data_IF_083359823715
#
_entry.id   IF_083359823715
#
_cell.length_a   1.000
_cell.length_b   1.000
_cell.length_c   1.000
_cell.angle_alpha   90.00
_cell.angle_beta   90.00
_cell.angle_gamma   90.00
#
_symmetry.space_group_name_H-M   'P 1'
#
loop_
_entity.id
_entity.type
_entity.pdbx_description
1 polymer ?
#
# COMPACT_ATOMS: atom_id res chain seq x y z
N UNK A 1 10.37 31.14 -78.90
CA UNK A 1 9.52 31.76 -79.92
C UNK A 1 8.20 32.01 -79.37
N UNK A 2 7.70 32.95 -78.55
CA UNK A 2 6.78 33.68 -79.03
C UNK A 2 5.45 33.36 -78.80
N UNK A 3 4.39 34.47 -77.81
CA UNK A 3 4.82 36.01 -77.74
C UNK A 3 3.49 36.06 -76.57
N UNK A 4 3.28 36.95 -75.67
CA UNK A 4 1.93 37.95 -75.68
C UNK A 4 0.54 37.98 -75.48
N UNK A 5 0.10 38.45 -74.31
CA UNK A 5 -0.15 39.67 -73.99
C UNK A 5 -1.50 40.16 -73.00
N UNK A 6 -1.39 41.22 -72.70
CA UNK A 6 -2.23 41.80 -71.01
C UNK A 6 -3.02 41.96 -71.64
N UNK A 7 -4.30 42.74 -70.84
CA UNK A 7 -5.00 43.72 -70.48
C UNK A 7 -5.57 43.64 -69.18
N UNK A 8 -5.13 44.93 -68.51
CA UNK A 8 -5.55 45.74 -67.55
C UNK A 8 -6.88 46.35 -67.85
N UNK A 9 -8.15 46.49 -66.76
CA UNK A 9 -9.05 47.68 -67.21
C UNK A 9 -9.39 47.67 -65.53
N UNK A 10 -8.90 49.05 -64.82
CA UNK A 10 -9.44 49.34 -63.45
C UNK A 10 -10.55 50.22 -63.99
N UNK A 11 -11.83 49.85 -63.31
CA UNK A 11 -12.81 50.98 -63.32
C UNK A 11 -13.62 51.40 -61.90
N UNK A 12 -13.12 52.39 -61.11
CA UNK A 12 -13.02 53.16 -60.39
C UNK A 12 -14.76 53.70 -60.02
N UNK A 13 -15.30 53.13 -59.05
CA UNK A 13 -17.13 53.74 -58.32
C UNK A 13 -16.64 53.64 -56.84
N UNK A 14 -16.45 55.07 -56.15
CA UNK A 14 -17.01 55.58 -54.96
C UNK A 14 -18.27 55.62 -54.79
N UNK A 15 -18.44 55.23 -53.15
CA UNK A 15 -19.80 55.15 -52.76
C UNK A 15 -19.88 55.49 -51.32
N UNK A 16 -19.51 55.93 -50.60
CA UNK A 16 -20.61 56.15 -49.17
C UNK A 16 -20.54 55.78 -47.63
N UNK A 17 -20.19 55.52 -46.46
CA UNK A 17 -20.29 55.61 -45.81
C UNK A 17 -21.49 55.20 -44.89
N UNK A 18 -21.61 54.26 -44.48
CA UNK A 18 -22.71 53.85 -42.98
C UNK A 18 -22.27 52.64 -41.90
N UNK A 19 -21.55 53.84 -41.13
CA UNK A 19 -21.09 53.25 -39.83
C UNK A 19 -21.93 52.31 -39.31
N UNK A 20 -21.87 50.86 -39.42
CA UNK A 20 -22.94 50.34 -38.42
C UNK A 20 -21.87 49.52 -36.96
N UNK A 21 -22.41 50.23 -35.66
CA UNK A 21 -21.72 50.09 -34.40
C UNK A 21 -22.27 48.51 -34.02
N UNK A 22 -20.79 47.90 -33.49
CA UNK A 22 -21.50 46.57 -32.88
C UNK A 22 -22.24 46.62 -31.54
N UNK A 23 -23.30 46.19 -31.38
CA UNK A 23 -24.49 45.67 -31.18
C UNK A 23 -24.40 44.93 -29.68
N UNK A 24 -23.77 45.12 -28.89
CA UNK A 24 -23.98 44.50 -27.78
C UNK A 24 -25.22 43.75 -27.40
N UNK A 25 -25.30 43.06 -27.74
CA UNK A 25 -26.41 41.92 -26.80
C UNK A 25 -25.52 40.88 -25.57
N UNK A 26 -25.89 41.56 -24.55
CA UNK A 26 -25.90 41.30 -23.27
C UNK A 26 -26.76 40.22 -23.08
N UNK A 27 -26.21 38.86 -23.13
CA UNK A 27 -26.81 37.53 -22.89
C UNK A 27 -26.57 36.91 -21.96
N UNK A 28 -26.97 37.29 -20.71
CA UNK A 28 -26.00 36.70 -19.00
C UNK A 28 -26.33 35.78 -18.70
N UNK A 29 -25.74 34.79 -19.82
CA UNK A 29 -26.03 32.95 -19.08
C UNK A 29 -25.19 33.04 -17.76
N UNK A 30 -25.73 33.21 -17.11
CA UNK A 30 -24.75 32.83 -15.55
C UNK A 30 -24.08 31.17 -16.08
N UNK A 31 -22.80 31.05 -15.89
CA UNK A 31 -22.48 29.78 -16.26
C UNK A 31 -22.78 28.90 -14.79
N UNK A 32 -23.09 27.45 -14.81
CA UNK A 32 -23.33 27.23 -13.37
C UNK A 32 -22.12 27.31 -13.14
N UNK A 33 -22.48 27.99 -11.72
CA UNK A 33 -20.53 28.34 -11.00
C UNK A 33 -20.09 26.79 -10.37
N UNK A 34 -18.83 26.77 -11.19
CA UNK A 34 -17.80 25.76 -10.84
C UNK A 34 -17.76 26.05 -9.50
N UNK A 35 -17.94 25.46 -8.51
CA UNK A 35 -18.16 25.12 -7.14
C UNK A 35 -16.67 24.61 -6.81
N UNK A 36 -16.09 26.45 -6.00
CA UNK A 36 -14.91 25.93 -5.63
C UNK A 36 -14.65 25.26 -4.71
N UNK A 37 -14.04 23.72 -5.29
CA UNK A 37 -14.25 22.53 -4.29
C UNK A 37 -12.94 23.27 -3.50
N UNK A 38 -13.04 22.90 -2.19
CA UNK A 38 -12.22 23.22 -0.90
C UNK A 38 -11.03 22.30 -1.01
N UNK A 39 -9.64 22.67 -1.35
CA UNK A 39 -8.71 21.59 -1.34
C UNK A 39 -8.85 20.71 -0.55
N UNK A 40 -9.39 20.33 0.14
CA UNK A 40 -9.15 19.52 1.51
C UNK A 40 -10.24 18.10 0.54
N UNK A 41 -11.81 18.45 -0.26
CA UNK A 41 -12.57 17.50 -0.56
C UNK A 41 -11.57 17.27 -2.25
N UNK A 42 -11.16 17.90 -3.04
CA UNK A 42 -10.35 17.47 -3.70
C UNK A 42 -9.54 16.46 -3.64
N UNK A 43 -8.96 16.43 -2.68
CA UNK A 43 -7.10 15.84 -2.23
C UNK A 43 -8.44 14.04 -1.49
N UNK A 44 -9.47 14.04 -0.93
CA UNK A 44 -10.14 12.76 -0.92
C UNK A 44 -10.66 12.28 -2.05
N UNK A 45 -11.22 13.26 -2.69
CA UNK A 45 -11.46 12.88 -4.26
C UNK A 45 -10.65 12.00 -5.16
N UNK A 46 -9.43 12.70 -4.78
CA UNK A 46 -8.58 12.23 -5.46
C UNK A 46 -7.58 10.48 -4.81
N UNK A 47 -7.75 10.86 -3.57
CA UNK A 47 -7.43 9.62 -2.76
C UNK A 47 -8.40 8.15 -3.15
N UNK A 48 -9.82 8.77 -3.07
CA UNK A 48 -10.70 8.17 -2.78
C UNK A 48 -10.92 6.90 -4.68
N UNK A 49 -10.12 7.71 -5.70
CA UNK A 49 -10.56 7.80 -6.90
C UNK A 49 -8.98 6.54 -7.22
N UNK A 50 -7.85 6.84 -6.28
CA UNK A 50 -6.75 5.76 -6.38
C UNK A 50 -6.63 4.63 -5.78
N UNK A 51 -7.61 4.83 -4.39
CA UNK A 51 -7.84 3.61 -3.82
C UNK A 51 -9.01 2.58 -4.47
N UNK A 52 -9.77 3.18 -5.46
CA UNK A 52 -11.02 2.76 -6.22
C UNK A 52 -9.90 2.22 -7.43
N UNK A 53 -9.33 2.56 -8.37
CA UNK A 53 -8.22 2.31 -9.23
C UNK A 53 -7.63 0.70 -8.38
N UNK A 54 -6.85 1.02 -7.11
CA UNK A 54 -5.95 -0.20 -6.73
C UNK A 54 -6.86 -1.52 -6.54
N UNK A 55 -8.05 -1.30 -6.05
CA UNK A 55 -8.34 -2.43 -5.30
C UNK A 55 -9.51 -3.01 -6.45
N UNK A 56 -9.78 -2.20 -7.61
CA UNK A 56 -10.32 -3.15 -9.09
C UNK A 56 -9.18 -3.12 -9.77
N UNK A 57 -8.09 -3.38 -10.14
CA UNK A 57 -6.70 -4.10 -10.18
C UNK A 57 -7.16 -5.27 -10.54
N UNK A 58 -7.12 -6.16 -11.51
CA UNK A 58 -7.02 -7.85 -11.25
C UNK A 58 -5.77 -8.49 -10.39
N UNK A 59 -4.88 -7.71 -10.98
CA UNK A 59 -3.33 -8.23 -10.28
C UNK A 59 -3.22 -8.25 -8.75
N UNK A 60 -4.14 -7.16 -8.11
CA UNK A 60 -4.28 -6.80 -6.68
C UNK A 60 -4.78 -7.36 -6.29
N UNK A 61 -6.36 -7.77 -6.77
CA UNK A 61 -7.07 -8.97 -6.41
C UNK A 61 -6.91 -9.97 -6.47
N UNK A 62 -5.97 -10.39 -7.32
CA UNK A 62 -5.60 -11.79 -7.47
C UNK A 62 -4.54 -12.13 -6.11
N UNK A 63 -3.59 -10.99 -6.13
CA UNK A 63 -2.68 -10.90 -4.60
C UNK A 63 -3.71 -10.87 -3.38
N UNK A 64 -4.51 -10.15 -3.22
CA UNK A 64 -5.87 -10.11 -2.18
C UNK A 64 -6.33 -11.68 -1.72
N UNK A 65 -6.95 -12.03 -3.26
CA UNK A 65 -7.33 -13.32 -2.94
C UNK A 65 -5.96 -14.76 -2.76
N UNK A 66 -4.95 -14.46 -3.18
CA UNK A 66 -4.10 -15.82 -2.59
C UNK A 66 -3.84 -15.34 -1.48
N UNK A 67 -3.53 -14.02 -0.66
CA UNK A 67 -3.36 -13.87 1.02
C UNK A 67 -4.24 -14.23 1.58
N UNK A 68 -5.66 -14.43 1.04
CA UNK A 68 -6.51 -15.12 1.88
C UNK A 68 -6.72 -16.11 2.09
N UNK A 69 -6.31 -17.05 0.89
CA UNK A 69 -6.20 -18.24 0.54
C UNK A 69 -5.51 -19.20 1.53
N UNK A 70 -3.97 -18.93 1.33
CA UNK A 70 -3.31 -19.24 2.73
C UNK A 70 -3.32 -19.42 3.72
N UNK A 71 -4.09 -18.80 4.77
CA UNK A 71 -4.13 -18.85 5.95
C UNK A 71 -5.02 -20.13 6.44
N UNK A 72 -6.25 -20.45 5.29
CA UNK A 72 -6.97 -21.59 4.86
C UNK A 72 -6.53 -22.54 4.89
N UNK A 73 -6.07 -22.23 4.20
CA UNK A 73 -4.61 -23.86 3.77
C UNK A 73 -3.93 -24.33 4.77
N UNK A 74 -3.26 -23.15 5.83
CA UNK A 74 -2.80 -23.56 6.95
C UNK A 74 -3.53 -24.18 7.81
N UNK A 75 -4.88 -23.81 8.01
CA UNK A 75 -6.19 -24.37 8.92
C UNK A 75 -6.37 -25.98 9.03
N UNK A 76 -6.51 -25.78 7.09
CA UNK A 76 -7.12 -27.20 6.82
C UNK A 76 -6.04 -28.26 6.93
N UNK A 77 -4.82 -27.96 6.27
CA UNK A 77 -3.56 -28.68 6.61
C UNK A 77 -3.01 -29.39 7.97
N UNK A 78 -3.54 -28.46 9.21
CA UNK A 78 -3.19 -28.40 10.43
C UNK A 78 -4.42 -29.29 11.17
N UNK A 79 -5.71 -29.24 10.54
CA UNK A 79 -6.80 -30.13 10.62
C UNK A 79 -6.63 -30.95 9.89
N UNK A 80 -6.03 -31.66 9.12
CA UNK A 80 -5.72 -32.79 8.38
C UNK A 80 -4.81 -33.74 8.48
N UNK A 81 -4.01 -32.91 8.73
CA UNK A 81 -2.15 -33.97 9.44
C UNK A 81 -1.98 -33.95 10.55
N UNK A 82 -2.76 -33.29 11.45
CA UNK A 82 -3.13 -32.75 13.02
C UNK A 82 -3.25 -34.57 13.67
N UNK A 83 -3.33 -35.61 13.41
CA UNK A 83 -4.24 -36.36 14.26
C UNK A 83 -3.21 -36.88 15.46
N UNK A 84 -4.07 -37.64 16.09
CA UNK A 84 -3.67 -38.22 17.29
C UNK A 84 -2.82 -39.06 17.23
N UNK A 85 -2.11 -39.13 16.84
CA UNK A 85 -0.57 -40.70 16.70
C UNK A 85 0.17 -39.95 16.74
N UNK A 86 0.60 -38.61 16.63
CA UNK A 86 1.52 -37.50 17.13
C UNK A 86 1.96 -38.00 18.39
N UNK A 87 1.80 -38.77 19.04
CA UNK A 87 2.09 -39.25 20.71
C UNK A 87 3.56 -39.43 21.16
N UNK A 88 4.48 -38.96 20.48
CA UNK A 88 6.17 -38.42 20.52
C UNK A 88 5.95 -37.15 21.14
N UNK A 89 4.99 -36.31 21.53
CA UNK A 89 5.45 -35.35 22.60
C UNK A 89 5.95 -34.24 22.27
N UNK A 90 5.58 -33.80 20.45
CA UNK A 90 6.44 -32.97 20.02
C UNK A 90 6.11 -32.11 18.93
N UNK A 91 4.68 -31.78 18.10
CA UNK A 91 4.44 -31.05 17.33
C UNK A 91 4.66 -30.06 17.79
N UNK A 92 5.32 -29.33 16.96
CA UNK A 92 5.77 -28.03 16.85
C UNK A 92 4.76 -26.48 17.82
N UNK A 93 5.26 -26.01 18.81
CA UNK A 93 4.15 -25.50 20.01
C UNK A 93 3.09 -24.31 19.14
N UNK A 94 3.22 -24.04 17.53
CA UNK A 94 2.20 -23.12 16.91
C UNK A 94 1.10 -24.42 16.45
N UNK A 95 1.36 -25.80 16.84
CA UNK A 95 0.26 -26.81 15.99
C UNK A 95 -0.43 -26.89 17.26
N UNK A 96 0.40 -27.23 18.84
CA UNK A 96 -0.70 -27.05 19.85
C UNK A 96 -1.58 -25.79 20.25
N UNK A 97 -1.07 -24.70 20.33
CA UNK A 97 -1.52 -23.62 20.14
C UNK A 97 -2.87 -23.43 19.49
N UNK A 98 -2.86 -23.74 17.85
CA UNK A 98 -3.54 -23.57 17.24
C UNK A 98 -5.03 -24.45 17.14
N UNK A 99 -4.43 -25.80 17.56
CA UNK A 99 -5.66 -26.95 18.20
C UNK A 99 -6.29 -26.81 19.03
N UNK A 100 -5.81 -26.01 20.48
CA UNK A 100 -6.43 -25.83 21.29
C UNK A 100 -7.23 -24.70 21.54
N UNK A 101 -7.24 -24.04 20.18
CA UNK A 101 -8.12 -22.58 20.17
C UNK A 101 -7.97 -22.02 18.41
N UNK A 102 -9.02 -21.64 17.87
CA UNK A 102 -9.44 -21.48 16.67
C UNK A 102 -8.38 -19.78 16.44
N UNK A 103 -8.56 -19.04 17.12
CA UNK A 103 -8.27 -17.50 17.47
C UNK A 103 -6.81 -17.77 16.67
N UNK A 104 -5.92 -18.37 17.52
CA UNK A 104 -4.50 -19.06 17.57
C UNK A 104 -3.78 -18.52 16.18
N UNK A 105 -4.55 -19.99 14.82
CA UNK A 105 -4.80 -20.03 13.78
C UNK A 105 -4.20 -18.39 13.35
N UNK A 106 -5.19 -17.16 13.38
CA UNK A 106 -4.87 -15.67 13.07
C UNK A 106 -3.37 -15.44 13.21
N UNK A 107 -2.64 -15.67 14.30
CA UNK A 107 -1.53 -15.26 15.12
C UNK A 107 -0.67 -15.97 14.27
N UNK A 108 -0.39 -16.90 14.11
CA UNK A 108 -0.02 -18.38 13.47
C UNK A 108 0.39 -17.83 11.75
N UNK A 109 -0.64 -17.50 11.33
CA UNK A 109 -1.08 -17.50 9.88
C UNK A 109 -0.23 -16.08 9.52
N UNK A 110 -0.39 -15.26 10.50
CA UNK A 110 0.09 -14.05 10.15
C UNK A 110 2.15 -14.26 10.53
N UNK A 111 2.03 -14.68 11.37
CA UNK A 111 3.44 -14.75 11.80
C UNK A 111 4.43 -15.62 10.16
N UNK A 112 3.65 -15.88 9.44
CA UNK A 112 4.43 -16.56 8.57
C UNK A 112 4.18 -15.74 7.40
N UNK A 113 2.80 -15.30 6.78
CA UNK A 113 2.39 -14.30 5.77
C UNK A 113 3.55 -13.23 5.86
N UNK A 114 3.50 -12.92 7.15
CA UNK A 114 4.51 -11.02 7.47
C UNK A 114 5.43 -11.40 6.88
N UNK A 115 6.41 -12.37 6.48
CA UNK A 115 7.45 -12.37 6.28
C UNK A 115 7.93 -12.58 5.03
N UNK A 116 7.33 -13.14 4.14
CA UNK A 116 7.18 -13.30 2.75
C UNK A 116 6.20 -12.68 1.66
N UNK A 117 4.67 -13.00 1.67
CA UNK A 117 3.99 -12.90 1.43
C UNK A 117 3.68 -11.56 1.14
N UNK A 118 2.93 -11.19 2.42
CA UNK A 118 2.92 -9.84 2.52
C UNK A 118 3.77 -8.45 2.58
N UNK A 119 4.93 -8.73 2.60
CA UNK A 119 6.31 -8.17 1.70
C UNK A 119 5.59 -8.19 0.23
N UNK A 120 5.96 -8.53 -0.11
CA UNK A 120 6.00 -8.81 -1.66
C UNK A 120 4.54 -8.35 -2.24
N UNK A 121 3.15 -8.57 -2.09
CA UNK A 121 2.40 -8.04 -2.18
C UNK A 121 2.09 -6.29 -2.21
N UNK A 122 3.05 -5.70 -0.99
CA UNK A 122 3.24 -4.39 -0.65
C UNK A 122 4.35 -3.59 -1.89
N UNK A 123 5.37 -5.01 -1.98
CA UNK A 123 6.35 -4.44 -2.94
C UNK A 123 5.77 -3.94 -4.50
N UNK A 124 4.86 -4.73 -4.81
CA UNK A 124 4.05 -5.00 -6.05
C UNK A 124 3.11 -3.32 -6.49
N UNK A 125 2.58 -3.53 -5.03
CA UNK A 125 1.44 -2.31 -4.99
C UNK A 125 1.93 -0.87 -4.93
N UNK A 126 2.95 -1.26 -3.83
CA UNK A 126 3.86 0.36 -3.92
C UNK A 126 5.09 0.59 -4.62
N UNK A 127 5.46 -0.06 -5.57
CA UNK A 127 6.48 -0.21 -6.27
C UNK A 127 6.28 0.25 -7.82
N UNK A 128 5.29 -0.39 -7.93
CA UNK A 128 4.20 0.18 -9.43
C UNK A 128 3.73 1.12 -9.25
N UNK A 129 3.62 2.19 -7.88
CA UNK A 129 2.48 3.37 -8.08
C UNK A 129 3.59 4.64 -8.98
N UNK A 130 4.49 4.75 -8.84
CA UNK A 130 5.47 5.97 -9.45
C UNK A 130 6.20 5.12 -10.79
N UNK A 131 6.89 4.23 -10.59
CA UNK A 131 7.70 3.60 -12.02
C UNK A 131 6.67 3.02 -13.12
N UNK A 132 5.34 2.67 -12.69
CA UNK A 132 4.36 1.73 -13.80
C UNK A 132 3.71 3.10 -14.47
N UNK A 133 3.69 4.20 -13.85
CA UNK A 133 2.74 5.39 -14.73
C UNK A 133 3.95 6.07 -14.88
N UNK A 134 5.26 6.44 -14.83
CA UNK A 134 6.74 6.58 -15.79
C UNK A 134 6.56 6.15 -16.59
N UNK A 135 6.69 4.17 -16.65
CA UNK A 135 7.00 3.61 -17.79
C UNK A 135 5.69 3.77 -19.08
N UNK A 136 4.47 4.12 -18.37
CA UNK A 136 3.54 4.22 -19.02
C UNK A 136 3.38 5.80 -20.18
N UNK A 137 4.37 6.62 -19.79
CA UNK A 137 4.55 7.64 -19.93
C UNK A 137 3.59 9.02 -19.50
N UNK A 138 2.79 8.32 -18.67
CA UNK A 138 1.11 8.95 -18.16
C UNK A 138 2.13 9.61 -17.22
N UNK A 139 2.92 9.65 -16.49
CA UNK A 139 3.93 10.75 -15.77
C UNK A 139 3.24 12.02 -16.11
N UNK A 140 3.84 12.68 -17.87
CA UNK A 140 3.92 14.05 -18.36
C UNK A 140 2.66 14.62 -18.14
N UNK A 141 1.41 13.89 -18.15
CA UNK A 141 -0.09 14.40 -18.37
C UNK A 141 -0.11 14.72 -16.89
N UNK A 142 0.18 13.47 -15.34
CA UNK A 142 -0.43 13.64 -14.05
C UNK A 142 0.93 15.28 -13.74
N UNK A 143 1.60 15.39 -14.38
CA UNK A 143 2.75 16.45 -14.18
C UNK A 143 1.73 18.08 -14.86
N UNK A 144 1.33 17.79 -15.75
CA UNK A 144 0.77 19.02 -16.03
C UNK A 144 -0.80 19.41 -15.38
N UNK A 145 -1.62 18.37 -14.77
CA UNK A 145 -2.44 18.49 -13.56
C UNK A 145 -2.38 19.35 -12.16
N UNK A 146 -3.24 20.41 -11.84
CA UNK A 146 -2.65 21.36 -11.02
C UNK A 146 -2.99 20.61 -9.34
N UNK A 147 -2.58 19.33 -9.10
CA UNK A 147 -1.86 18.86 -8.30
C UNK A 147 -0.56 18.72 -8.05
N UNK A 148 -0.62 19.28 -6.92
CA UNK A 148 0.40 19.98 -6.60
C UNK A 148 1.89 18.12 -6.33
N UNK A 149 3.21 18.59 -6.88
CA UNK A 149 3.72 16.97 -6.64
C UNK A 149 3.93 16.12 -5.45
N UNK A 150 3.74 17.44 -4.15
CA UNK A 150 3.99 16.77 -3.03
C UNK A 150 2.80 16.16 -2.52
N UNK A 151 1.43 16.49 -2.78
CA UNK A 151 -0.23 15.86 -2.61
C UNK A 151 -0.21 15.08 -3.49
N UNK A 152 0.12 14.54 -4.64
CA UNK A 152 0.54 13.46 -4.98
C UNK A 152 1.27 12.30 -4.66
N UNK A 153 2.12 12.63 -4.52
CA UNK A 153 3.16 11.60 -3.82
C UNK A 153 2.07 11.31 -2.13
N UNK A 154 1.92 12.30 -1.49
CA UNK A 154 1.40 12.07 -0.31
C UNK A 154 -0.05 10.90 -0.70
N UNK A 155 -0.60 11.16 -1.61
CA UNK A 155 -1.82 10.60 -2.22
C UNK A 155 -1.62 8.76 -1.98
N UNK A 156 -0.63 8.60 -3.25
CA UNK A 156 0.10 7.63 -3.41
C UNK A 156 0.46 7.00 -1.73
N UNK A 157 1.39 7.58 -1.29
CA UNK A 157 1.48 6.61 -0.01
C UNK A 157 0.45 6.55 0.90
N UNK A 158 -0.25 7.49 0.78
CA UNK A 158 -1.79 7.39 1.63
C UNK A 158 -2.96 5.57 0.97
N UNK A 159 -2.98 5.65 -0.55
CA UNK A 159 -3.12 4.85 -0.74
C UNK A 159 -2.42 3.25 -0.56
N UNK A 160 -1.49 3.28 -0.56
CA UNK A 160 -0.57 1.82 -0.39
C UNK A 160 -0.46 1.68 0.79
N UNK A 161 -0.56 2.70 2.00
CA UNK A 161 -1.11 2.47 3.69
C UNK A 161 -2.30 1.69 3.55
N UNK A 162 -2.89 1.90 2.96
CA UNK A 162 -4.44 1.34 2.50
C UNK A 162 -4.68 0.54 2.13
N UNK A 163 -4.13 -0.32 1.55
CA UNK A 163 -3.53 -1.48 0.89
C UNK A 163 -2.87 -2.26 1.86
N UNK A 164 -2.17 -1.71 2.35
CA UNK A 164 -1.42 -3.25 3.80
C UNK A 164 -2.16 -2.84 4.62
N UNK A 165 -3.14 -2.08 5.08
CA UNK A 165 -4.17 -2.51 5.79
C UNK A 165 -5.14 -3.55 5.69
N UNK A 166 -5.40 -3.39 4.43
CA UNK A 166 -6.72 -4.25 3.65
C UNK A 166 -6.25 -5.32 3.44
N UNK A 167 -4.81 -5.84 3.15
CA UNK A 167 -4.01 -6.67 2.84
C UNK A 167 -3.47 -7.34 3.91
N UNK A 168 -3.65 -7.22 5.28
CA UNK A 168 -3.00 -7.72 6.85
C UNK A 168 -4.40 -8.03 7.01
N UNK A 169 -5.82 -7.04 7.11
CA UNK A 169 -7.04 -7.55 7.25
C UNK A 169 -7.57 -8.48 6.81
N UNK A 170 -7.25 -8.80 5.67
CA UNK A 170 -7.98 -10.04 4.62
C UNK A 170 -7.14 -11.18 4.75
N UNK A 171 -5.59 -11.10 5.40
CA UNK A 171 -5.11 -12.38 6.25
C UNK A 171 -5.66 -12.57 7.35
N UNK A 172 -5.65 -11.47 8.60
CA UNK A 172 -6.27 -12.03 9.90
C UNK A 172 -7.79 -12.38 9.57
N UNK A 173 -9.23 -11.69 8.86
CA UNK A 173 -10.02 -12.33 8.84
C UNK A 173 -10.00 -13.38 7.83
N UNK A 174 -9.64 -13.99 7.00
CA UNK A 174 -9.51 -15.58 6.68
C UNK A 174 -8.74 -16.39 7.16
N UNK A 175 -7.78 -16.24 8.27
CA UNK A 175 -7.32 -16.84 9.25
C UNK A 175 -8.64 -16.62 10.20
N UNK A 176 -9.17 -16.47 10.87
CA UNK A 176 -10.01 -16.01 11.97
C UNK A 176 -11.23 -17.05 11.47
N UNK A 177 -11.76 -16.66 10.55
CA UNK A 177 -12.77 -17.63 10.06
C UNK A 177 -12.44 -18.65 9.78
N UNK A 178 -11.46 -19.35 9.39
CA UNK A 178 -10.66 -20.97 9.00
C UNK A 178 -10.79 -21.44 10.76
N UNK A 179 -10.28 -20.39 11.00
CA UNK A 179 -9.39 -21.01 12.98
C UNK A 179 -11.30 -21.44 13.76
N UNK A 180 -11.92 -20.38 13.68
CA UNK A 180 -14.00 -20.74 14.53
C UNK A 180 -13.89 -21.73 13.63
N UNK A 181 -13.85 -21.96 12.08
CA UNK A 181 -14.79 -23.05 11.59
C UNK A 181 -13.79 -24.69 11.96
N UNK A 182 -12.93 -24.09 11.68
CA UNK A 182 -12.01 -25.88 12.09
C UNK A 182 -11.81 -25.90 13.17
N UNK A 183 -11.52 -25.19 14.44
CA UNK A 183 -10.53 -25.61 15.50
C UNK A 183 -11.78 -25.07 17.15
N UNK A 184 -11.72 -25.91 18.24
CA UNK A 184 -12.53 -25.05 18.90
C UNK A 184 -12.52 -23.52 19.07
N UNK A 185 -13.33 -22.85 19.46
CA UNK A 185 -14.07 -21.18 20.05
C UNK A 185 -13.56 -21.22 21.64
N UNK A 186 -12.71 -20.85 22.11
CA UNK A 186 -12.87 -20.81 24.05
C UNK A 186 -11.58 -19.57 24.48
N UNK A 187 -11.64 -19.19 25.59
CA UNK A 187 -10.68 -18.06 26.29
C UNK A 187 -9.51 -18.56 25.24
N UNK A 188 -8.46 -17.58 25.36
CA UNK A 188 -7.28 -17.76 24.82
C UNK A 188 -6.23 -17.72 25.67
N UNK A 189 -5.44 -18.50 25.37
CA UNK A 189 -4.33 -19.36 26.02
C UNK A 189 -2.69 -18.32 26.05
N UNK A 190 -2.43 -17.19 26.52
CA UNK A 190 -1.73 -16.21 26.58
C UNK A 190 -0.40 -17.09 26.50
N UNK A 191 0.86 -16.22 26.09
CA UNK A 191 2.28 -16.82 25.74
C UNK A 191 2.73 -16.84 27.54
N UNK A 192 2.03 -15.98 28.38
CA UNK A 192 2.20 -16.25 30.02
C UNK A 192 1.69 -16.97 30.55
N UNK A 193 1.16 -17.66 29.70
CA UNK A 193 -0.01 -19.27 30.33
C UNK A 193 -1.16 -18.87 30.88
N UNK A 194 -1.49 -17.44 31.00
CA UNK A 194 -2.83 -17.24 31.48
C UNK A 194 -3.95 -17.14 30.39
N UNK A 195 -5.49 -17.04 30.40
CA UNK A 195 -6.52 -17.27 30.07
C UNK A 195 -7.06 -15.84 29.68
N UNK A 196 -7.47 -15.60 28.70
CA UNK A 196 -8.28 -13.95 28.51
C UNK A 196 -9.51 -14.84 27.70
N UNK A 197 -11.04 -13.88 28.14
CA UNK A 197 -11.84 -13.88 27.42
C UNK A 197 -11.83 -13.69 26.32
N UNK A 198 -12.94 -13.99 25.14
CA UNK A 198 -12.94 -14.27 23.59
C UNK A 198 -12.84 -13.12 22.99
N UNK A 199 -13.12 -12.11 23.62
CA UNK A 199 -13.67 -10.23 23.63
C UNK A 199 -12.06 -9.39 23.51
N UNK A 200 -11.79 -9.70 24.43
CA UNK A 200 -10.10 -9.36 24.40
C UNK A 200 -9.09 -10.35 23.42
N UNK A 201 -9.70 -11.17 23.06
CA UNK A 201 -8.75 -11.89 22.46
C UNK A 201 -8.34 -11.14 20.96
N UNK A 202 -10.22 -10.83 20.55
CA UNK A 202 -10.47 -10.24 18.89
C UNK A 202 -9.96 -8.57 19.07
N UNK A 203 -9.81 -8.08 20.45
CA UNK A 203 -9.39 -6.91 20.53
C UNK A 203 -8.04 -6.92 19.98
N UNK A 204 -7.39 -8.03 21.05
CA UNK A 204 -5.56 -8.35 20.13
C UNK A 204 -5.31 -8.36 19.34
N UNK A 205 -6.49 -9.45 18.37
CA UNK A 205 -6.26 -9.42 16.93
C UNK A 205 -6.50 -8.04 16.18
N UNK A 206 -7.20 -6.86 16.30
CA UNK A 206 -6.93 -5.94 16.35
C UNK A 206 -5.53 -5.20 16.50
N UNK A 207 -5.20 -5.02 17.60
CA UNK A 207 -3.77 -4.75 17.71
C UNK A 207 -2.87 -4.89 16.73
N UNK A 208 -2.70 -6.30 16.41
CA UNK A 208 -1.62 -6.96 15.43
C UNK A 208 -2.28 -6.78 14.00
N UNK A 209 -3.35 -6.65 13.73
CA UNK A 209 -3.55 -6.03 12.23
C UNK A 209 -2.97 -4.51 12.45
N UNK A 210 -3.14 -3.11 12.96
CA UNK A 210 -2.45 -2.36 13.30
C UNK A 210 -1.07 -2.25 13.15
N UNK A 211 -0.95 -3.29 14.33
CA UNK A 211 1.03 -3.19 14.33
C UNK A 211 1.39 -3.24 12.73
N UNK A 212 1.00 -4.59 12.43
CA UNK A 212 1.31 -5.53 11.09
C UNK A 212 1.31 -4.24 10.29
N UNK A 213 0.08 -3.61 9.83
CA UNK A 213 0.20 -3.10 8.76
C UNK A 213 1.10 -1.69 8.39
N UNK A 214 1.11 -0.62 10.29
CA UNK A 214 2.56 -0.25 10.61
C UNK A 214 3.63 -0.12 9.58
N UNK A 215 3.83 -1.36 10.32
CA UNK A 215 5.24 -2.15 9.51
C UNK A 215 4.96 -2.47 7.99
N UNK A 216 4.48 -2.92 7.29
CA UNK A 216 3.88 -2.86 6.21
C UNK A 216 3.60 -1.31 5.33
N UNK A 217 3.51 -0.38 6.33
CA UNK A 217 3.23 1.03 4.97
C UNK A 217 4.53 1.72 5.72
N UNK A 218 5.82 1.43 6.46
CA UNK A 218 6.70 1.56 6.34
C UNK A 218 7.70 1.02 5.23
N UNK A 219 7.14 -0.19 4.32
CA UNK A 219 7.58 -0.80 3.96
C UNK A 219 7.25 -0.38 2.28
N UNK A 220 6.18 -0.22 2.47
CA UNK A 220 5.42 1.06 1.35
C UNK A 220 6.35 2.08 1.19
N UNK A 221 6.62 2.63 1.91
CA UNK A 221 7.22 3.90 1.95
C UNK A 221 8.69 4.10 1.25
N UNK A 222 9.45 2.83 1.98
CA UNK A 222 11.04 2.62 1.34
C UNK A 222 10.37 2.02 -0.46
N UNK A 223 9.47 1.36 -0.75
CA UNK A 223 8.77 1.10 -2.17
C UNK A 223 8.71 1.82 -2.53
N UNK A 224 7.62 2.38 -2.46
CA UNK A 224 7.36 4.17 -2.99
C UNK A 224 8.74 4.88 -3.72
N UNK A 225 9.77 4.91 -2.58
CA UNK A 225 11.29 5.28 -3.04
C UNK A 225 11.54 4.93 -3.95
N UNK A 226 11.52 3.20 -3.68
CA UNK A 226 12.39 2.78 -4.97
C UNK A 226 11.45 3.21 -6.25
N UNK A 227 10.52 3.21 -6.23
CA UNK A 227 9.54 3.78 -7.30
C UNK A 227 10.19 5.24 -7.78
N UNK A 228 10.37 6.09 -7.14
CA UNK A 228 10.90 7.42 -7.70
C UNK A 228 12.12 7.46 -8.91
N UNK A 229 13.03 6.26 -8.12
CA UNK A 229 13.92 5.83 -8.80
C UNK A 229 14.19 5.38 -9.88
N UNK A 230 13.50 4.87 -10.95
CA UNK A 230 13.41 4.02 -11.71
C UNK A 230 11.98 4.27 -12.63
N UNK A 231 12.14 4.07 -13.86
CA UNK A 231 10.69 4.30 -14.65
C UNK A 231 10.26 2.70 -14.93
N UNK A 232 11.21 1.83 -14.87
CA UNK A 232 10.64 0.20 -14.79
C UNK A 232 9.74 -0.46 -13.46
N UNK A 233 8.96 -0.31 -13.61
CA UNK A 233 7.97 -0.81 -12.43
C UNK A 233 8.54 -1.81 -12.02
N UNK A 234 8.95 -2.95 -12.85
CA UNK A 234 9.37 -4.70 -12.12
C UNK A 234 10.87 -4.43 -11.51
N UNK A 235 11.91 -3.01 -12.02
CA UNK A 235 12.91 -3.07 -11.42
C UNK A 235 12.23 -2.43 -9.96
N UNK A 236 11.77 -1.23 -9.32
CA UNK A 236 11.38 -1.01 -8.39
C UNK A 236 10.86 -2.05 -7.03
N UNK A 237 10.11 -2.94 -7.57
CA UNK A 237 9.65 -4.11 -6.89
C UNK A 237 10.75 -5.02 -6.88
N UNK A 238 11.46 -5.65 -7.81
CA UNK A 238 12.62 -6.05 -7.44
C UNK A 238 13.03 -5.89 -6.43
N UNK A 239 13.67 -4.35 -6.72
CA UNK A 239 14.75 -4.09 -5.62
C UNK A 239 14.19 -3.86 -3.95
N UNK A 240 12.97 -3.87 -4.01
CA UNK A 240 12.33 -3.92 -2.46
C UNK A 240 12.24 -5.24 -1.90
N UNK A 241 12.26 -6.08 -2.69
CA UNK A 241 11.79 -7.92 -2.53
C UNK A 241 13.36 -8.22 -2.05
N UNK A 242 14.19 -7.67 -2.80
CA UNK A 242 15.76 -8.16 -2.75
C UNK A 242 15.94 -7.62 -1.54
N UNK A 243 15.47 -6.02 -1.00
CA UNK A 243 16.41 -5.47 0.26
C UNK A 243 15.30 -6.55 1.71
N UNK A 244 13.88 -6.58 1.44
CA UNK A 244 13.53 -7.48 2.43
C UNK A 244 13.87 -8.85 2.41
N UNK A 245 14.29 -9.21 1.61
CA UNK A 245 15.11 -10.73 1.65
C UNK A 245 16.88 -10.65 2.72
N UNK A 246 17.41 -9.14 2.15
CA UNK A 246 18.50 -8.97 2.49
C UNK A 246 18.46 -8.80 4.08
N UNK A 247 17.50 -7.86 4.64
CA UNK A 247 17.49 -7.41 5.78
C UNK A 247 17.02 -9.23 6.47
N UNK A 248 16.26 -10.00 6.11
CA UNK A 248 16.16 -11.05 6.69
C UNK A 248 17.30 -11.76 6.91
N UNK A 249 17.97 -12.13 5.86
CA UNK A 249 19.54 -12.79 5.95
C UNK A 249 20.35 -11.90 6.93
N UNK A 250 20.53 -10.53 7.52
CA UNK A 250 21.59 -10.08 7.78
C UNK A 250 20.68 -9.59 9.26
N UNK A 251 19.08 -9.73 9.48
CA UNK A 251 18.59 -10.58 11.00
C UNK A 251 19.19 -11.84 11.49
N UNK A 252 19.57 -12.49 11.04
CA UNK A 252 19.78 -14.41 11.10
C UNK A 252 21.10 -14.53 11.99
N UNK A 253 22.11 -13.59 11.52
CA UNK A 253 23.09 -13.48 11.38
C UNK A 253 24.22 -13.13 13.03
N UNK A 254 24.08 -13.62 13.80
CA UNK A 254 24.58 -13.38 15.32
C UNK A 254 25.38 -12.41 15.70
N UNK A 255 26.42 -12.38 14.71
CA UNK A 255 27.53 -11.24 14.54
C UNK A 255 27.13 -9.69 14.25
N UNK A 256 25.88 -10.14 13.74
CA UNK A 256 25.40 -8.70 13.65
C UNK A 256 24.35 -8.15 14.23
N UNK A 257 24.08 -8.61 15.51
CA UNK A 257 23.13 -8.04 16.44
C UNK A 257 22.88 -7.06 16.93
N UNK A 258 24.26 -6.29 16.61
CA UNK A 258 24.34 -4.74 17.06
C UNK A 258 23.52 -3.75 16.02
N UNK A 259 22.74 -4.59 14.60
CA UNK A 259 22.24 -4.06 13.58
C UNK A 259 20.97 -4.42 13.24
N UNK A 260 20.16 -5.48 13.98
CA UNK A 260 19.25 -6.12 14.24
C UNK A 260 18.29 -5.14 15.05
N UNK A 261 18.61 -4.63 15.79
CA UNK A 261 17.50 -3.46 16.53
C UNK A 261 17.33 -2.45 15.25
N UNK A 262 17.66 -2.07 14.02
CA UNK A 262 17.32 -1.28 12.96
C UNK A 262 17.03 -1.30 11.47
N UNK A 263 16.55 -3.06 12.05
CA UNK A 263 16.54 -3.68 10.81
C UNK A 263 14.61 -3.55 11.04
N UNK A 264 14.32 -3.36 9.60
CA UNK A 264 13.31 -2.78 9.59
C UNK A 264 12.28 -4.29 9.71
N UNK A 265 12.80 -5.39 8.97
CA UNK A 265 12.40 -6.79 8.95
C UNK A 265 12.39 -7.85 10.91
N UNK A 266 13.44 -7.01 11.59
CA UNK A 266 13.13 -7.29 12.98
C UNK A 266 11.85 -7.30 13.68
N UNK A 267 11.57 -6.11 14.00
CA UNK A 267 10.12 -6.03 14.48
C UNK A 267 8.96 -6.05 13.78
N UNK A 268 9.28 -6.82 12.75
CA UNK A 268 7.85 -7.43 12.06
C UNK A 268 7.07 -8.37 12.95
N UNK A 269 8.00 -9.21 13.61
CA UNK A 269 6.81 -10.14 14.62
C UNK A 269 7.08 -9.68 16.12
N UNK A 270 7.18 -8.58 16.21
CA UNK A 270 7.17 -7.85 17.30
C UNK A 270 5.82 -7.59 18.19
N UNK A 271 4.45 -8.07 17.16
CA UNK A 271 3.37 -8.50 17.23
C UNK A 271 2.95 -9.34 18.49
N UNK A 272 3.48 -10.43 18.91
CA UNK A 272 3.87 -11.65 19.46
C UNK A 272 3.51 -10.76 21.22
N UNK A 273 4.41 -9.85 21.52
CA UNK A 273 3.97 -9.01 22.43
C UNK A 273 2.76 -8.52 22.60
N UNK A 274 1.21 -8.56 21.93
CA UNK A 274 0.30 -8.69 22.21
C UNK A 274 -0.38 -9.69 23.16
N UNK A 275 0.29 -11.04 22.46
CA UNK A 275 -0.33 -12.12 23.09
C UNK A 275 0.55 -12.51 24.71
N UNK A 276 1.30 -11.07 25.52
CA UNK A 276 1.55 -11.32 26.56
C UNK A 276 0.77 -11.00 27.74
N UNK A 277 1.12 -11.49 28.86
CA UNK A 277 -0.08 -10.45 30.15
C UNK A 277 1.17 -10.34 30.66
N UNK A 278 1.64 -8.49 31.16
CA UNK A 278 1.13 -7.33 30.30
C UNK A 278 1.28 -7.36 29.15
N UNK A 279 0.42 -6.82 28.09
CA UNK A 279 0.82 -6.27 27.02
C UNK A 279 2.19 -5.59 27.08
N UNK A 280 2.89 -6.23 26.13
CA UNK A 280 4.86 -5.77 25.84
C UNK A 280 4.88 -4.19 24.85
N UNK A 281 3.98 -3.58 25.48
CA UNK A 281 3.80 -2.29 24.99
C UNK A 281 5.23 -1.18 24.55
N UNK A 282 6.24 -1.90 25.23
CA UNK A 282 7.64 -1.23 25.32
C UNK A 282 8.60 -1.21 23.83
N UNK A 283 8.51 -2.82 23.94
CA UNK A 283 9.04 -3.85 22.62
C UNK A 283 8.34 -3.37 21.41
N UNK A 284 6.65 -3.39 21.26
CA UNK A 284 6.07 -3.16 20.26
C UNK A 284 6.09 -1.40 19.83
N UNK A 285 6.45 -0.61 20.96
CA UNK A 285 6.47 0.79 20.95
C UNK A 285 8.25 0.96 19.89
N UNK A 286 9.00 0.33 20.57
CA UNK A 286 10.46 0.37 19.47
C UNK A 286 10.00 0.23 18.28
N UNK A 287 8.89 -1.17 17.90
CA UNK A 287 9.15 -1.42 16.72
C UNK A 287 8.38 -0.49 15.66
N UNK A 288 7.16 0.31 16.39
CA UNK A 288 6.53 1.35 15.88
C UNK A 288 7.44 2.22 15.19
N UNK A 289 8.58 2.91 16.36
CA UNK A 289 9.41 4.35 16.16
C UNK A 289 10.67 3.79 14.73
N UNK A 290 10.67 2.57 15.02
CA UNK A 290 11.61 1.97 13.75
C UNK A 290 11.01 2.00 12.57
N UNK A 291 9.49 2.22 12.10
CA UNK A 291 8.72 2.03 11.22
C UNK A 291 8.14 3.52 10.50
N UNK A 292 8.07 4.17 11.78
CA UNK A 292 8.02 5.45 11.34
C UNK A 292 9.29 6.31 11.01
N UNK A 293 9.93 6.14 11.58
CA UNK A 293 11.89 6.52 10.76
C UNK A 293 12.15 6.00 9.47
N UNK A 294 11.73 4.52 9.07
CA UNK A 294 11.61 4.41 7.57
C UNK A 294 10.73 4.88 6.90
N UNK A 295 9.04 5.37 7.45
CA UNK A 295 8.33 5.82 6.81
C UNK A 295 8.65 7.27 6.25
N UNK A 296 9.54 8.19 7.49
CA UNK A 296 10.38 9.48 7.45
C UNK A 296 11.08 9.69 6.48
N UNK A 297 12.47 8.68 6.52
CA UNK A 297 13.49 8.40 5.65
C UNK A 297 13.07 8.36 4.32
N UNK A 298 12.24 7.43 4.05
CA UNK A 298 12.12 7.19 2.44
C UNK A 298 11.39 7.69 1.88
N UNK A 299 10.26 8.22 2.68
CA UNK A 299 9.26 9.28 2.54
C UNK A 299 10.18 10.57 1.65
N UNK A 300 11.06 11.19 2.78
CA UNK A 300 12.11 12.23 2.32
C UNK A 300 12.78 11.88 0.94
N UNK A 301 13.09 10.78 1.13
CA UNK A 301 14.04 10.10 -0.44
C UNK A 301 13.19 10.35 -1.50
N UNK A 302 12.33 10.13 -1.49
CA UNK A 302 10.98 9.76 -2.28
C UNK A 302 10.51 11.30 -2.92
N UNK A 303 10.69 12.12 -1.70
CA UNK A 303 9.89 13.48 -2.09
C UNK A 303 11.13 14.53 -2.76
N UNK A 304 12.09 14.08 -2.56
CA UNK A 304 13.69 14.76 -2.52
C UNK A 304 13.16 14.42 -4.56
N UNK A 305 13.65 13.15 -4.38
CA UNK A 305 13.29 12.85 -5.90
C UNK A 305 12.41 13.24 -6.74
N UNK A 306 10.89 13.43 -6.18
CA UNK A 306 9.96 13.27 -7.24
C UNK A 306 9.69 15.26 -7.28
N UNK A 307 10.18 15.58 -6.61
CA UNK A 307 10.41 17.34 -6.62
C UNK A 307 11.47 17.71 -7.60
N UNK A 308 12.58 17.11 -6.73
CA UNK A 308 13.86 17.65 -7.47
C UNK A 308 14.50 17.18 -9.14
N UNK A 309 13.51 16.46 -9.63
CA UNK A 309 13.49 16.26 -11.18
C UNK A 309 12.82 17.49 -11.90
N UNK A 310 13.45 18.16 -12.57
CA UNK A 310 13.38 18.64 -13.36
C UNK A 310 12.76 18.14 -14.79
N UNK A 311 11.86 17.70 -15.48
CA UNK A 311 11.56 17.01 -16.58
C UNK A 311 11.56 18.05 -17.84
N UNK A 312 12.90 18.12 -18.20
CA UNK A 312 13.27 18.80 -19.61
C UNK A 312 12.93 17.63 -20.89
N UNK A 313 11.73 18.06 -21.67
CA UNK A 313 11.55 18.12 -22.58
C UNK A 313 11.31 16.41 -23.28
#
# INVERSE_FOLDING_TARGET
MSTVSGREVAVSGAGSAAERRPEAARGGGSAPGARAVSAPAALLRLLGSEIGLTFRRPRNIAMLAVLAVVPVLIGVALRAFGGPDDNDGGGPAIFTQVTGNGLFLTFAALSVLVQLMLPVAVAVVAGDSVAGEAGIGTLRYLLVAPAGRTRLLAVKYANAAVFCLAAVTVVALSALLAGLLLFPAGPITLLSGGTIPLFDGLLRIGLVVLYVAAGMAALAAVALALSTLTEVAVGAIASTVVLVIVTQVLGVIPQLSGLQPYLLTHWWSGFDGVLRDPIATGDMGQGLLVFAAYAVVFGSIAWARFTGKDVTS
#
